data_IF_159055525407
#
_entry.id   IF_159055525407
#
_cell.length_a   1.000
_cell.length_b   1.000
_cell.length_c   1.000
_cell.angle_alpha   90.00
_cell.angle_beta   90.00
_cell.angle_gamma   90.00
#
_symmetry.space_group_name_H-M   'P 1'
#
loop_
_entity.id
_entity.type
_entity.pdbx_description
1 polymer ?
#
# COMPACT_ATOMS: atom_id res chain seq x y z
N UNK A 1 5.87 -28.06 -2.31
CA UNK A 1 3.97 -27.83 -2.12
C UNK A 1 4.80 -26.40 -1.06
N UNK A 2 4.68 -25.30 -1.71
CA UNK A 2 4.02 -24.19 -1.20
C UNK A 2 3.02 -24.26 -0.60
N UNK A 3 2.42 -23.26 0.82
CA UNK A 3 1.55 -23.40 1.29
C UNK A 3 1.70 -21.89 2.27
N UNK A 4 0.27 -21.02 1.38
CA UNK A 4 0.43 -19.68 1.44
C UNK A 4 -0.99 -19.49 2.12
N UNK A 5 -1.23 -18.67 3.13
CA UNK A 5 -2.42 -18.36 4.34
C UNK A 5 -1.68 -16.79 4.37
N UNK A 6 -3.16 -16.58 4.03
CA UNK A 6 -2.76 -14.94 3.57
C UNK A 6 -3.36 -14.42 5.18
N UNK A 7 -3.80 -14.70 6.09
CA UNK A 7 -4.20 -14.65 7.57
C UNK A 7 -2.67 -14.76 8.66
N UNK A 8 -1.40 -15.09 7.90
CA UNK A 8 -0.33 -15.45 8.55
C UNK A 8 1.16 -14.75 7.57
N UNK A 9 1.66 -13.75 8.47
CA UNK A 9 2.64 -12.87 7.40
C UNK A 9 3.31 -12.30 8.33
N UNK A 10 3.45 -12.54 9.66
CA UNK A 10 4.09 -12.47 10.53
C UNK A 10 4.93 -13.44 11.35
N UNK A 11 6.27 -13.63 11.02
CA UNK A 11 6.38 -15.30 11.59
C UNK A 11 6.76 -15.56 13.11
N UNK A 12 7.22 -13.47 13.69
CA UNK A 12 8.04 -14.01 14.85
C UNK A 12 7.24 -14.41 15.91
N UNK A 13 5.75 -15.14 15.57
CA UNK A 13 5.05 -15.86 16.57
C UNK A 13 4.65 -17.07 16.44
N UNK A 14 4.91 -17.76 14.78
CA UNK A 14 4.01 -18.35 13.94
C UNK A 14 3.69 -19.65 14.55
N UNK A 15 4.68 -20.14 15.42
CA UNK A 15 4.07 -21.48 16.33
C UNK A 15 2.95 -21.75 17.18
N UNK A 16 2.63 -20.31 18.07
CA UNK A 16 1.97 -20.14 18.44
C UNK A 16 0.42 -19.42 17.77
N UNK A 17 0.80 -19.37 16.54
CA UNK A 17 -0.81 -18.86 15.94
C UNK A 17 -1.35 -20.59 15.32
N UNK A 18 -2.93 -20.23 16.02
CA UNK A 18 -3.69 -21.27 15.90
C UNK A 18 -3.92 -21.47 14.37
N UNK A 19 -3.91 -20.72 13.56
CA UNK A 19 -3.91 -20.97 12.23
C UNK A 19 -3.12 -22.25 11.42
N UNK A 20 -1.55 -21.78 11.95
CA UNK A 20 -0.22 -22.88 11.60
C UNK A 20 0.13 -23.54 12.09
N UNK A 21 -0.72 -24.10 13.45
CA UNK A 21 -0.43 -25.18 13.81
C UNK A 21 -1.63 -26.57 13.15
N UNK A 22 -3.00 -25.77 13.14
CA UNK A 22 -4.03 -26.32 12.18
C UNK A 22 -3.52 -27.10 10.52
N UNK A 23 -2.21 -25.89 10.00
CA UNK A 23 -1.85 -26.44 9.07
C UNK A 23 -0.93 -27.69 9.08
N UNK A 24 0.45 -27.74 10.17
CA UNK A 24 0.89 -28.27 10.45
C UNK A 24 0.42 -30.14 10.89
N UNK A 25 -0.64 -30.11 11.67
CA UNK A 25 -1.54 -30.78 11.97
C UNK A 25 -2.11 -31.72 10.54
N UNK A 26 -2.44 -31.01 9.87
CA UNK A 26 -3.04 -31.48 8.43
C UNK A 26 -2.20 -31.74 7.61
N UNK A 27 -1.00 -30.95 7.24
CA UNK A 27 0.05 -31.13 5.99
C UNK A 27 1.34 -31.88 6.53
N UNK A 28 1.61 -32.08 8.14
CA UNK A 28 2.47 -32.52 8.79
C UNK A 28 3.85 -31.41 8.85
N UNK A 29 4.77 -31.49 9.33
CA UNK A 29 6.01 -30.41 9.66
C UNK A 29 6.32 -29.29 8.22
N UNK A 30 5.67 -28.32 8.26
CA UNK A 30 6.02 -26.93 7.46
C UNK A 30 7.65 -26.65 7.67
N UNK A 31 7.78 -25.93 6.98
CA UNK A 31 9.53 -25.42 6.34
C UNK A 31 9.20 -23.76 7.08
N UNK A 32 10.53 -23.45 6.89
CA UNK A 32 10.49 -22.12 7.61
C UNK A 32 10.03 -21.44 6.68
N UNK A 33 9.41 -19.67 7.28
CA UNK A 33 8.86 -18.81 6.06
C UNK A 33 9.71 -18.94 4.83
N UNK A 34 8.56 -18.24 4.09
CA UNK A 34 9.70 -18.30 2.36
C UNK A 34 9.29 -16.81 2.00
N UNK A 35 10.06 -15.92 1.94
CA UNK A 35 9.98 -14.36 1.52
C UNK A 35 10.05 -14.27 -0.23
N UNK A 36 10.10 -15.47 -0.57
CA UNK A 36 10.25 -14.89 -2.15
C UNK A 36 9.13 -14.97 -2.91
N UNK A 37 8.11 -14.88 -2.21
CA UNK A 37 6.57 -14.44 -2.73
C UNK A 37 6.22 -12.72 -3.16
N UNK A 38 6.22 -12.47 -4.33
CA UNK A 38 5.73 -10.93 -4.70
C UNK A 38 4.08 -11.07 -5.77
N UNK A 39 2.98 -10.59 -5.60
CA UNK A 39 2.62 -10.26 -6.79
C UNK A 39 3.02 -9.62 -7.93
N UNK A 40 2.78 -9.80 -9.18
CA UNK A 40 3.13 -9.52 -10.56
C UNK A 40 2.61 -8.08 -10.45
N UNK A 41 1.83 -7.77 -10.36
CA UNK A 41 1.34 -6.21 -9.52
C UNK A 41 2.35 -5.42 -9.42
N UNK A 42 3.29 -5.94 -8.18
CA UNK A 42 4.28 -5.42 -7.44
C UNK A 42 5.28 -4.94 -7.99
N UNK A 43 5.65 -6.51 -8.87
CA UNK A 43 7.23 -6.44 -9.49
C UNK A 43 6.84 -5.41 -10.78
N UNK A 44 6.08 -5.07 -11.81
CA UNK A 44 5.59 -4.35 -12.72
C UNK A 44 5.09 -2.82 -12.38
N UNK A 45 4.71 -2.59 -10.82
CA UNK A 45 4.52 -1.71 -10.49
C UNK A 45 6.16 -0.89 -10.01
N UNK A 46 7.01 -1.71 -8.94
CA UNK A 46 8.42 -1.47 -8.86
C UNK A 46 9.54 -0.63 -10.30
N UNK A 47 8.77 -1.32 -11.19
CA UNK A 47 9.30 -1.24 -12.80
C UNK A 47 9.16 0.01 -13.54
N UNK A 48 8.01 0.51 -12.81
CA UNK A 48 7.20 1.75 -13.29
C UNK A 48 7.89 3.02 -12.59
N UNK A 49 7.78 2.89 -11.02
CA UNK A 49 8.59 3.70 -10.49
C UNK A 49 10.09 4.31 -10.73
N UNK A 50 10.73 2.65 -11.18
CA UNK A 50 12.28 3.09 -11.05
C UNK A 50 12.22 3.74 -12.56
N UNK A 51 11.49 3.41 -13.83
CA UNK A 51 11.56 4.24 -14.78
C UNK A 51 11.12 5.43 -14.92
N UNK A 52 10.00 5.73 -13.87
CA UNK A 52 9.85 7.35 -13.55
C UNK A 52 10.55 7.96 -12.63
N UNK A 53 11.36 7.78 -12.02
CA UNK A 53 12.30 8.21 -11.31
C UNK A 53 13.56 8.81 -12.06
N UNK A 54 13.80 7.63 -12.71
CA UNK A 54 14.91 7.22 -13.42
C UNK A 54 15.41 9.07 -14.61
N UNK A 55 13.69 8.76 -14.95
CA UNK A 55 13.95 9.68 -16.31
C UNK A 55 14.22 11.49 -15.55
N UNK A 56 13.74 11.62 -14.06
CA UNK A 56 13.90 12.62 -13.49
C UNK A 56 15.56 12.61 -12.74
N UNK A 57 16.34 11.52 -13.29
CA UNK A 57 18.08 11.16 -12.94
C UNK A 57 17.89 10.73 -11.06
N UNK A 58 16.98 10.41 -10.60
CA UNK A 58 16.21 9.79 -9.64
C UNK A 58 16.65 8.53 -9.22
N UNK A 59 17.91 7.59 -8.46
CA UNK A 59 18.08 6.43 -8.09
C UNK A 59 17.00 6.04 -7.06
N UNK A 60 16.06 4.60 -7.44
CA UNK A 60 15.36 4.25 -6.50
C UNK A 60 16.16 2.66 -6.32
N UNK A 61 16.17 2.44 -4.71
CA UNK A 61 16.36 1.35 -4.19
C UNK A 61 15.31 0.35 -3.97
N UNK A 62 15.58 -0.53 -4.04
CA UNK A 62 14.92 -1.85 -4.07
C UNK A 62 14.87 -2.33 -2.59
N UNK A 63 14.12 -2.77 -1.60
CA UNK A 63 14.56 -3.10 -0.03
C UNK A 63 13.19 -3.96 -0.36
N UNK A 64 13.46 -5.31 0.06
CA UNK A 64 12.31 -6.53 0.24
C UNK A 64 11.95 -6.10 1.78
N UNK A 65 10.29 -6.54 1.73
CA UNK A 65 9.93 -5.70 2.84
C UNK A 65 10.50 -6.85 4.25
N UNK A 66 10.60 -7.40 4.14
CA UNK A 66 11.16 -8.31 5.17
C UNK A 66 12.68 -8.83 5.43
N UNK A 67 13.38 -7.58 4.64
CA UNK A 67 14.71 -7.11 5.41
C UNK A 67 14.81 -5.71 5.97
N UNK A 68 13.51 -5.03 5.43
CA UNK A 68 13.33 -3.34 6.06
C UNK A 68 13.60 -3.97 7.64
N UNK A 69 14.25 -2.72 8.27
CA UNK A 69 14.17 -2.36 9.56
C UNK A 69 13.85 -0.90 9.66
N UNK A 70 13.60 -0.29 10.85
CA UNK A 70 13.31 1.25 10.90
C UNK A 70 14.61 1.86 10.92
N UNK A 71 15.44 1.23 11.69
CA UNK A 71 17.13 1.47 11.77
C UNK A 71 17.72 2.06 10.51
N UNK A 72 17.68 0.82 9.24
CA UNK A 72 18.02 0.80 7.93
C UNK A 72 17.01 2.02 6.96
N UNK A 73 16.30 2.36 7.42
CA UNK A 73 15.10 3.02 6.58
C UNK A 73 15.23 4.46 7.08
N UNK A 74 15.15 4.79 8.26
CA UNK A 74 14.50 6.25 8.84
C UNK A 74 15.30 7.48 8.14
N UNK A 75 16.18 7.24 7.56
CA UNK A 75 17.25 8.24 7.37
C UNK A 75 17.10 8.73 5.61
N UNK A 76 16.12 7.75 4.91
CA UNK A 76 15.52 8.24 3.71
C UNK A 76 14.62 8.24 3.17
N UNK A 77 13.90 8.93 2.31
CA UNK A 77 12.46 9.24 1.30
C UNK A 77 11.70 7.40 1.21
N UNK A 78 10.55 7.54 1.55
CA UNK A 78 10.26 5.73 1.68
C UNK A 78 8.98 5.74 0.54
N UNK A 79 9.26 4.70 0.11
CA UNK A 79 7.83 4.49 -0.71
C UNK A 79 7.93 3.18 -0.34
N UNK A 80 6.51 2.72 0.19
CA UNK A 80 5.72 1.60 0.56
C UNK A 80 4.82 1.03 0.02
N UNK A 81 5.24 -0.21 -1.17
CA UNK A 81 4.47 -0.60 -2.47
C UNK A 81 3.72 -1.53 -1.81
N UNK A 82 2.46 -1.90 -2.26
CA UNK A 82 2.00 -2.93 -2.48
C UNK A 82 0.67 -3.14 -1.24
N UNK A 83 0.48 -4.73 -0.61
CA UNK A 83 -0.55 -4.93 -0.12
C UNK A 83 0.82 -4.83 1.46
N UNK A 84 -0.42 -4.31 2.33
CA UNK A 84 0.17 -4.04 3.36
C UNK A 84 0.14 -5.32 4.49
N UNK A 85 -1.01 -5.88 4.28
CA UNK A 85 -0.40 -7.34 4.98
C UNK A 85 1.54 -8.22 4.04
N UNK A 86 1.64 -7.92 3.48
CA UNK A 86 3.26 -8.04 2.84
C UNK A 86 4.21 -7.12 3.47
N UNK A 87 3.99 -6.05 3.53
CA UNK A 87 4.77 -4.77 4.22
C UNK A 87 4.72 -5.01 5.76
N UNK A 88 5.13 -5.88 6.63
CA UNK A 88 4.75 -5.45 8.20
C UNK A 88 5.46 -4.93 8.96
N UNK A 89 5.64 -3.54 8.75
CA UNK A 89 6.81 -2.25 8.83
C UNK A 89 5.55 -1.20 8.81
N UNK A 90 4.31 -1.39 7.75
CA UNK A 90 3.43 -0.35 7.87
C UNK A 90 2.61 -0.61 9.02
N UNK A 91 2.28 -1.85 9.97
CA UNK A 91 1.63 -1.69 11.22
C UNK A 91 2.26 -1.63 12.22
N UNK A 92 3.57 -1.03 12.14
CA UNK A 92 4.01 -0.16 13.10
C UNK A 92 4.59 1.66 12.97
N UNK A 93 4.19 1.94 11.71
CA UNK A 93 3.93 3.14 10.95
C UNK A 93 3.67 3.66 12.33
N UNK A 94 4.75 4.94 12.91
CA UNK A 94 4.31 6.06 13.82
C UNK A 94 3.48 7.25 13.50
N UNK A 95 2.57 6.91 12.38
CA UNK A 95 1.83 7.94 11.58
C UNK A 95 0.44 7.70 11.03
N UNK A 96 -0.45 7.85 12.21
CA UNK A 96 -1.80 7.87 12.10
C UNK A 96 -2.15 8.12 11.04
N UNK A 97 -3.05 7.22 10.25
CA UNK A 97 -3.74 6.83 8.67
C UNK A 97 -5.50 7.25 9.12
N UNK A 98 -5.81 7.66 8.04
CA UNK A 98 -7.25 8.16 7.91
C UNK A 98 -7.93 7.16 7.25
N UNK A 99 -6.98 6.21 6.20
CA UNK A 99 -7.77 5.42 5.41
C UNK A 99 -6.40 4.24 5.86
N UNK A 100 -6.99 3.38 6.68
CA UNK A 100 -6.34 2.40 7.21
C UNK A 100 -6.80 1.16 6.71
N UNK A 101 -6.07 -0.20 6.44
CA UNK A 101 -6.33 -1.53 6.09
C UNK A 101 -6.73 -2.12 7.28
N UNK A 102 -7.96 -2.99 6.91
CA UNK A 102 -8.33 -3.82 8.08
C UNK A 102 -7.63 -4.96 8.01
N UNK A 103 -7.72 -6.20 8.86
CA UNK A 103 -7.76 -7.29 8.64
C UNK A 103 -8.70 -8.31 7.86
N UNK A 104 -9.67 -7.39 7.89
CA UNK A 104 -10.93 -8.19 6.58
C UNK A 104 -10.64 -7.83 4.99
N UNK A 105 -9.50 -7.09 5.08
CA UNK A 105 -9.28 -6.44 3.42
C UNK A 105 -10.08 -5.14 3.23
N UNK A 106 -10.81 -4.73 4.47
CA UNK A 106 -11.67 -3.38 4.14
C UNK A 106 -11.06 -1.98 4.20
N UNK A 107 -11.11 -1.07 3.75
CA UNK A 107 -10.92 0.04 4.44
C UNK A 107 -11.47 0.99 5.76
N UNK A 108 -10.91 1.09 6.50
CA UNK A 108 -11.37 1.72 7.56
C UNK A 108 -11.02 3.33 7.43
N UNK A 109 -12.58 3.85 7.24
CA UNK A 109 -12.12 5.52 7.73
C UNK A 109 -12.44 6.06 8.94
N UNK A 110 -10.76 6.16 9.52
CA UNK A 110 -11.10 6.59 10.92
C UNK A 110 -11.49 8.22 11.26
N UNK A 111 -11.85 9.37 10.31
CA UNK A 111 -11.93 10.01 10.69
C UNK A 111 -13.17 10.57 9.42
N UNK A 112 -14.15 10.09 9.31
CA UNK A 112 -15.44 9.77 8.57
C UNK A 112 -15.78 11.65 8.28
N UNK A 113 -15.66 11.88 7.36
CA UNK A 113 -16.40 13.56 7.06
C UNK A 113 -17.88 13.21 6.25
N UNK A 114 -18.50 14.47 5.81
CA UNK A 114 -19.91 14.14 5.50
C UNK A 114 -19.86 13.52 4.09
N UNK A 115 -20.46 12.34 3.52
CA UNK A 115 -20.50 12.03 2.44
C UNK A 115 -19.65 10.70 2.30
N UNK A 116 -19.00 10.52 2.98
CA UNK A 116 -17.91 9.21 3.47
C UNK A 116 -18.64 8.06 4.24
N UNK A 117 -18.45 7.09 3.86
CA UNK A 117 -18.57 5.69 4.56
C UNK A 117 -17.66 5.67 5.61
N UNK A 118 -17.50 5.01 7.02
CA UNK A 118 -17.35 4.36 7.67
C UNK A 118 -15.98 3.19 7.24
N UNK A 119 -17.04 2.81 6.34
CA UNK A 119 -15.68 1.37 6.01
C UNK A 119 -16.21 1.45 4.63
N UNK A 120 -15.13 0.92 4.10
CA UNK A 120 -15.08 0.56 1.84
C UNK A 120 -14.94 -0.50 1.89
N UNK A 121 -16.05 -1.39 1.93
CA UNK A 121 -16.13 -2.92 1.67
C UNK A 121 -15.34 -3.50 0.57
N UNK A 122 -14.80 -4.79 0.16
CA UNK A 122 -14.03 -4.82 -0.86
C UNK A 122 -14.98 -6.45 -1.09
N UNK A 123 -16.19 -6.90 -1.56
CA UNK A 123 -16.93 -7.84 -1.58
C UNK A 123 -15.68 -9.04 -2.70
N UNK A 124 -14.88 -8.70 -3.31
CA UNK A 124 -14.16 -9.53 -4.19
C UNK A 124 -13.03 -8.27 -5.09
N UNK A 125 -11.39 -8.91 -3.81
CA UNK A 125 -10.33 -8.33 -4.06
C UNK A 125 -9.60 -8.28 -5.84
N UNK A 126 -10.18 -9.47 -6.37
CA UNK A 126 -9.36 -10.47 -7.80
C UNK A 126 -10.11 -10.00 -8.48
N UNK A 127 -11.41 -9.77 -8.87
CA UNK A 127 -11.96 -10.25 -10.28
C UNK A 127 -13.50 -9.14 -10.66
N UNK A 128 -13.64 -8.14 -9.78
CA UNK A 128 -14.44 -7.12 -9.65
C UNK A 128 -14.21 -5.70 -9.27
N UNK A 129 -13.87 -5.59 -8.06
CA UNK A 129 -13.68 -4.25 -7.47
C UNK A 129 -12.48 -4.22 -6.32
N UNK A 130 -11.91 -3.09 -6.25
CA UNK A 130 -10.64 -3.30 -5.19
C UNK A 130 -10.41 -2.01 -5.08
N UNK A 131 -9.82 -1.28 -3.91
CA UNK A 131 -9.29 -0.18 -3.55
C UNK A 131 -7.95 -0.09 -3.36
N UNK A 132 -7.31 1.15 -3.74
CA UNK A 132 -5.69 1.48 -3.59
C UNK A 132 -6.17 3.20 -2.46
N UNK A 133 -5.19 3.17 -1.31
CA UNK A 133 -4.56 4.16 -0.76
C UNK A 133 -3.50 4.49 -1.45
N UNK A 134 -3.55 6.01 -1.67
CA UNK A 134 -2.44 6.78 -2.15
C UNK A 134 -2.23 7.58 -0.67
N UNK A 135 -1.13 8.10 0.08
CA UNK A 135 -0.96 8.93 0.96
C UNK A 135 0.42 9.62 1.02
N UNK A 136 0.59 10.16 1.12
CA UNK A 136 1.85 11.26 1.79
C UNK A 136 1.68 11.46 3.25
N UNK A 137 3.02 11.20 3.90
CA UNK A 137 2.94 11.39 4.60
C UNK A 137 4.68 12.60 5.51
N UNK A 138 4.93 13.14 6.58
CA UNK A 138 5.94 13.53 6.51
C UNK A 138 6.81 11.99 7.00
N UNK A 139 8.04 12.26 6.44
CA UNK A 139 9.07 10.90 7.00
C UNK A 139 9.56 10.82 8.01
N UNK A 140 10.34 10.16 8.87
CA UNK A 140 10.64 9.83 10.48
C UNK A 140 11.97 10.61 10.78
N UNK A 141 12.61 11.39 9.90
CA UNK A 141 13.65 12.51 10.03
C UNK A 141 13.09 13.47 9.12
N UNK A 142 13.59 14.91 9.21
CA UNK A 142 13.26 16.17 9.38
C UNK A 142 13.88 16.20 7.78
N UNK A 143 12.86 17.08 6.94
CA UNK A 143 12.85 17.29 5.29
C UNK A 143 13.06 15.54 4.68
N UNK A 144 12.50 14.51 5.26
CA UNK A 144 11.75 13.14 4.83
C UNK A 144 10.45 13.28 4.34
N UNK A 145 10.11 12.41 3.32
CA UNK A 145 9.01 12.05 2.84
C UNK A 145 8.84 10.44 3.16
N UNK A 146 7.38 10.21 3.22
CA UNK A 146 6.71 8.83 3.24
C UNK A 146 5.63 8.92 2.34
N UNK A 147 5.92 8.05 1.04
CA UNK A 147 4.45 7.78 0.68
C UNK A 147 4.16 5.87 1.06
N UNK A 148 2.46 6.10 0.47
CA UNK A 148 1.87 5.17 0.44
C UNK A 148 0.83 4.78 -0.66
N UNK A 149 1.83 3.63 -1.31
CA UNK A 149 0.76 3.15 -2.44
C UNK A 149 0.58 1.88 -2.14
N UNK A 150 -0.37 2.01 -1.49
CA UNK A 150 -1.06 0.49 -1.42
C UNK A 150 -2.40 -0.28 -1.46
N UNK A 151 -2.55 -1.69 -1.99
CA UNK A 151 -3.38 -2.00 -1.99
C UNK A 151 -3.60 -3.72 -2.34
N UNK A 152 -4.56 -4.16 -1.66
CA UNK A 152 -4.97 -5.99 -1.79
C UNK A 152 -4.57 -6.89 -2.97
N UNK A 153 -4.27 -5.84 -4.82
CA UNK A 153 -4.51 -6.38 -5.41
C UNK A 153 -3.66 -5.91 -6.42
N UNK A 154 -3.36 -6.77 -7.52
CA UNK A 154 -2.50 -6.95 -8.35
C UNK A 154 -3.25 -5.49 -8.89
N UNK A 155 -4.04 -5.38 -9.66
CA UNK A 155 -4.76 -3.94 -10.08
C UNK A 155 -5.04 -2.81 -9.39
N UNK A 156 -5.47 -3.02 -8.10
CA UNK A 156 -5.23 -1.84 -6.91
C UNK A 156 -3.84 -1.08 -6.95
N UNK A 157 -2.92 -2.21 -7.16
CA UNK A 157 -1.04 -1.72 -6.94
C UNK A 157 -0.69 -0.93 -8.08
N UNK A 158 -1.25 -1.64 -9.45
CA UNK A 158 -0.95 -1.12 -10.83
C UNK A 158 -1.73 0.34 -10.79
N UNK A 159 -2.93 0.01 -11.00
CA UNK A 159 -3.87 1.83 -10.74
C UNK A 159 -3.01 2.84 -9.64
N UNK A 160 -2.67 2.32 -8.63
CA UNK A 160 -1.92 3.12 -7.72
C UNK A 160 -0.79 3.89 -8.28
N UNK A 161 0.33 3.19 -8.30
CA UNK A 161 1.61 3.41 -9.34
C UNK A 161 1.20 4.34 -10.57
N UNK A 162 -0.05 3.91 -11.16
CA UNK A 162 -0.27 4.89 -12.53
C UNK A 162 -0.78 6.14 -12.40
N UNK A 163 -1.71 6.35 -10.72
CA UNK A 163 -1.87 8.04 -10.51
C UNK A 163 -0.63 8.58 -10.64
N UNK A 164 0.28 8.32 -9.86
CA UNK A 164 1.13 9.10 -9.52
C UNK A 164 2.49 9.17 -10.27
N UNK A 165 2.54 8.06 -10.99
CA UNK A 165 3.90 8.47 -12.61
C UNK A 165 3.33 8.65 -14.08
N UNK A 166 2.08 9.11 -14.04
CA UNK A 166 1.63 10.00 -15.00
C UNK A 166 1.21 11.39 -15.18
N UNK A 167 1.88 12.32 -15.58
CA UNK A 167 1.69 13.61 -15.25
C UNK A 167 0.11 14.15 -15.39
N UNK A 168 -0.71 13.67 -15.79
CA UNK A 168 -2.12 13.98 -16.35
C UNK A 168 -2.80 13.87 -14.93
N UNK A 169 -2.79 12.34 -14.47
CA UNK A 169 -3.34 11.92 -12.99
C UNK A 169 -2.84 12.52 -11.99
N UNK A 170 -1.55 13.26 -12.12
CA UNK A 170 -0.88 13.72 -11.61
C UNK A 170 -0.96 15.22 -11.16
N UNK A 171 -1.65 15.84 -11.91
CA UNK A 171 -2.43 17.42 -12.32
C UNK A 171 -3.65 16.64 -12.23
N UNK A 172 -4.49 16.43 -12.20
CA UNK A 172 -5.76 16.15 -11.72
C UNK A 172 -5.73 15.74 -9.97
N UNK A 173 -4.73 15.36 -9.21
CA UNK A 173 -4.75 15.04 -7.99
C UNK A 173 -4.19 16.40 -6.88
N UNK A 174 -3.77 17.24 -7.95
CA UNK A 174 -3.09 18.40 -7.47
C UNK A 174 -4.24 19.26 -7.44
N UNK A 175 -4.83 19.45 -8.67
CA UNK A 175 -6.14 20.39 -9.11
C UNK A 175 -7.26 19.78 -7.93
N UNK A 176 -7.82 18.84 -7.62
CA UNK A 176 -8.88 17.81 -6.60
C UNK A 176 -8.63 18.22 -4.87
N UNK A 177 -6.98 18.19 -4.82
CA UNK A 177 -6.20 18.71 -4.18
C UNK A 177 -6.57 19.59 -3.19
N UNK A 178 -6.81 20.97 -4.06
CA UNK A 178 -6.21 22.50 -4.26
C UNK A 178 -4.94 22.33 -3.54
N UNK A 179 -3.84 21.84 -4.12
CA UNK A 179 -2.52 22.21 -3.35
C UNK A 179 -1.85 23.20 -4.45
N UNK A 180 -1.83 24.34 -3.94
CA UNK A 180 -1.19 25.96 -4.23
C UNK A 180 0.81 25.20 -3.80
N UNK A 181 0.72 26.09 -5.16
CA UNK A 181 2.66 26.20 -5.12
C UNK A 181 3.29 26.70 -3.72
N UNK A 182 2.21 26.90 -2.64
CA UNK A 182 2.99 27.43 -1.61
C UNK A 182 4.26 27.06 -0.81
N UNK A 183 4.56 27.47 -0.09
CA UNK A 183 6.03 27.24 0.54
C UNK A 183 5.53 25.76 1.53
N UNK A 184 4.32 25.72 1.85
CA UNK A 184 3.98 24.70 3.25
C UNK A 184 3.56 23.80 2.19
N UNK A 185 4.31 22.62 2.58
CA UNK A 185 3.39 21.06 1.98
C UNK A 185 3.03 20.53 2.74
N UNK A 186 1.90 19.93 1.89
CA UNK A 186 0.16 19.32 2.31
C UNK A 186 0.67 18.17 2.43
N UNK A 187 0.53 17.13 3.66
CA UNK A 187 -0.06 15.93 3.23
C UNK A 187 -1.47 15.38 2.87
N UNK A 188 -1.32 14.40 2.53
CA UNK A 188 -2.76 13.41 2.15
C UNK A 188 -3.35 12.89 2.00
N UNK A 189 -3.84 11.91 1.84
CA UNK A 189 -4.56 10.61 1.52
C UNK A 189 -5.72 10.56 0.91
N UNK A 190 -5.50 9.84 -0.26
CA UNK A 190 -6.51 9.41 -1.16
C UNK A 190 -7.12 8.02 -1.34
N UNK A 191 -8.10 7.98 -1.35
CA UNK A 191 -8.77 7.02 -1.71
C UNK A 191 -9.60 6.10 -3.23
N UNK A 192 -8.97 5.49 -3.68
CA UNK A 192 -9.40 5.52 -5.16
C UNK A 192 -9.92 3.43 -4.98
N UNK A 193 -11.40 4.06 -5.90
CA UNK A 193 -11.58 2.72 -6.42
C UNK A 193 -11.66 2.09 -7.82
N UNK A 194 -11.33 0.79 -7.82
CA UNK A 194 -10.62 0.34 -8.64
C UNK A 194 -11.63 -1.15 -9.38
N UNK A 195 -12.44 -0.39 -11.08
CA UNK A 195 -12.61 -1.74 -11.04
C UNK A 195 -11.88 -2.78 -11.86
N UNK A 196 -12.05 -3.85 -11.98
CA UNK A 196 -11.02 -4.69 -12.26
C UNK A 196 -11.76 -6.00 -13.29
N UNK A 197 -11.23 -6.87 -14.28
CA UNK A 197 -11.35 -7.70 -14.86
C UNK A 197 -10.26 -8.72 -15.24
N UNK A 198 -9.94 -9.60 -14.75
CA UNK A 198 -9.07 -10.93 -15.42
C UNK A 198 -7.75 -10.10 -14.69
N UNK A 199 -7.52 -9.71 -13.85
CA UNK A 199 -6.28 -8.61 -12.83
C UNK A 199 -5.75 -7.33 -13.73
N UNK A 200 -6.95 -7.11 -14.54
CA UNK A 200 -6.49 -5.78 -15.43
C UNK A 200 -7.41 -5.21 -14.51
N UNK A 201 -6.50 -3.69 -14.40
CA UNK A 201 -7.61 -2.20 -13.88
C UNK A 201 -8.34 -1.98 -15.21
N UNK A 202 -9.45 -1.62 -15.00
CA UNK A 202 -10.54 -1.19 -16.25
C UNK A 202 -11.11 0.26 -16.28
N UNK A 203 -11.17 0.49 -14.78
CA UNK A 203 -11.41 1.55 -14.62
C UNK A 203 -11.15 2.30 -13.12
N UNK A 204 -10.13 3.84 -13.03
CA UNK A 204 -9.96 4.01 -11.45
C UNK A 204 -10.91 5.54 -11.47
N UNK A 205 -11.65 5.71 -9.98
CA UNK A 205 -12.36 6.35 -10.21
C UNK A 205 -11.37 6.81 -8.39
N UNK A 206 -11.46 8.17 -8.14
CA UNK A 206 -11.60 8.68 -7.28
C UNK A 206 -12.34 9.00 -6.18
N UNK A 207 -12.04 8.26 -4.81
CA UNK A 207 -13.63 8.21 -4.20
C UNK A 207 -13.39 9.68 -2.88
N UNK A 208 -12.35 9.62 -2.38
CA UNK A 208 -12.41 10.92 -1.30
C UNK A 208 -11.15 10.99 -1.02
N UNK A 209 -10.70 11.95 -0.09
CA UNK A 209 -9.21 12.62 0.25
C UNK A 209 -9.49 12.91 1.63
N UNK A 210 -8.18 12.79 2.60
CA UNK A 210 -8.13 13.89 4.00
C UNK A 210 -6.91 15.02 3.23
N UNK A 211 -6.47 15.83 3.47
CA UNK A 211 -5.89 16.72 4.04
C UNK A 211 -5.48 17.11 5.34
N UNK A 212 -4.22 16.11 5.60
CA UNK A 212 -3.66 16.17 6.91
C UNK A 212 -3.40 17.67 7.17
N UNK A 213 -3.63 18.65 8.24
CA UNK A 213 -2.64 19.87 8.63
C UNK A 213 -1.81 19.41 9.55
N UNK A 214 -0.46 19.84 9.27
CA UNK A 214 1.13 19.60 10.22
C UNK A 214 0.10 19.21 11.88
#
# INVERSE_FOLDING_TARGET
MFLRFAGVNDPTNLLNDPKFRLLQERFGPLSEPHFDYAEMGDAIALQRLTAFFGRAGVTLTALPAHQASWEGIKDGNLIFLGAPRMNPLLQHLPIQQDFEWGPDHNIYNRHPQSGEQPIYATPSHRDALTYAVIASFPGLKPNREVLLLTAHSTPGTLSAVEQVVQVENVRAIVDRLHLTSSQERKHFQILFRIAADKNVPIKTEYVTHHISPF
#
